data_IF_503893043772
#
_entry.id   IF_503893043772
#
_cell.length_a   1.000
_cell.length_b   1.000
_cell.length_c   1.000
_cell.angle_alpha   90.00
_cell.angle_beta   90.00
_cell.angle_gamma   90.00
#
_symmetry.space_group_name_H-M   'P 1'
#
loop_
_entity.id
_entity.type
_entity.pdbx_description
1 polymer ?
#
# COMPACT_ATOMS: atom_id res chain seq x y z
N UNK A 1 -55.01 0.46 -4.27
CA UNK A 1 -54.96 1.88 -4.89
C UNK A 1 -53.42 2.09 -4.32
N UNK A 2 -52.90 2.49 -5.80
CA UNK A 2 -51.68 2.71 -4.94
C UNK A 2 -51.35 3.81 -4.65
N UNK A 3 -50.33 4.02 -3.38
CA UNK A 3 -48.63 5.06 -3.50
C UNK A 3 -47.98 4.75 -2.74
N UNK A 4 -47.18 4.52 -4.27
CA UNK A 4 -45.27 4.18 -4.21
C UNK A 4 -45.13 5.62 -3.45
N UNK A 5 -44.38 5.59 -2.09
CA UNK A 5 -43.54 6.07 -1.57
C UNK A 5 -42.61 6.08 -1.55
N UNK A 6 -41.69 6.26 -2.67
CA UNK A 6 -40.37 6.26 -3.14
C UNK A 6 -39.42 7.33 -2.36
N UNK A 7 -38.99 6.87 -1.15
CA UNK A 7 -38.18 7.68 -0.46
C UNK A 7 -36.99 7.01 -0.71
N UNK A 8 -36.19 6.92 -1.65
CA UNK A 8 -34.77 6.27 -1.83
C UNK A 8 -34.12 7.49 -1.08
N UNK A 9 -33.77 6.90 -0.01
CA UNK A 9 -32.85 7.79 0.68
C UNK A 9 -31.40 8.05 -0.07
N UNK A 10 -31.20 8.97 -0.58
CA UNK A 10 -30.03 9.62 -1.55
C UNK A 10 -28.61 9.04 -1.20
N UNK A 11 -27.81 8.20 -1.16
CA UNK A 11 -26.32 7.98 -1.29
C UNK A 11 -25.95 9.36 -1.73
N UNK A 12 -25.94 9.83 -0.83
CA UNK A 12 -24.52 10.76 -0.71
C UNK A 12 -23.29 9.87 -0.33
N UNK A 13 -22.92 8.99 -1.57
CA UNK A 13 -21.49 8.39 -1.20
C UNK A 13 -20.74 9.67 -1.53
N UNK A 14 -19.97 10.13 0.05
CA UNK A 14 -18.77 10.66 -0.11
C UNK A 14 -18.30 9.35 0.21
N UNK A 15 -17.62 9.51 -1.12
CA UNK A 15 -16.35 8.77 -1.35
C UNK A 15 -15.05 10.00 -0.61
N UNK A 16 -15.18 9.44 1.17
CA UNK A 16 -13.73 9.84 1.56
C UNK A 16 -12.95 8.95 0.91
N UNK A 17 -12.07 9.92 -0.09
CA UNK A 17 -10.48 9.44 -0.60
C UNK A 17 -10.03 9.72 0.41
N UNK A 18 -9.71 7.89 1.59
CA UNK A 18 -9.05 7.98 2.55
C UNK A 18 -8.03 7.98 1.93
N UNK A 19 -7.29 8.93 2.44
CA UNK A 19 -5.74 8.98 1.77
C UNK A 19 -5.28 8.14 3.19
N UNK A 20 -4.04 7.63 2.69
CA UNK A 20 -2.80 7.19 3.90
C UNK A 20 -1.60 7.96 3.70
N UNK A 21 -1.28 8.61 4.66
CA UNK A 21 0.13 9.09 5.14
C UNK A 21 1.10 8.25 5.43
N UNK A 22 2.05 8.13 5.01
CA UNK A 22 3.36 7.21 5.20
C UNK A 22 4.49 8.25 5.79
N UNK A 23 4.88 7.86 7.58
CA UNK A 23 5.68 8.87 8.29
C UNK A 23 6.99 8.22 8.10
N UNK A 24 7.74 8.45 7.95
CA UNK A 24 9.24 7.95 8.74
C UNK A 24 9.08 7.85 10.71
N UNK A 25 9.72 6.72 10.63
CA UNK A 25 10.22 6.42 12.57
C UNK A 25 8.27 6.35 13.14
N UNK A 26 8.37 6.34 14.28
CA UNK A 26 7.24 5.94 15.03
C UNK A 26 6.45 7.37 15.65
N UNK A 27 5.21 7.50 15.14
CA UNK A 27 4.37 8.98 15.10
C UNK A 27 3.58 9.06 14.35
N UNK A 28 2.60 9.94 14.86
CA UNK A 28 1.70 10.26 14.00
C UNK A 28 1.68 11.86 13.45
N UNK A 29 2.50 12.36 13.96
CA UNK A 29 2.82 13.49 13.94
C UNK A 29 4.33 14.38 13.33
N UNK A 30 5.28 12.66 12.51
CA UNK A 30 6.04 13.38 12.19
C UNK A 30 6.13 13.26 10.68
N UNK A 31 6.86 14.39 10.01
CA UNK A 31 6.62 14.64 8.67
C UNK A 31 6.64 13.59 7.44
N UNK A 32 5.23 13.99 6.60
CA UNK A 32 4.25 13.15 5.79
C UNK A 32 5.38 13.15 4.56
N UNK A 33 6.24 11.44 4.57
CA UNK A 33 6.90 11.42 3.34
C UNK A 33 6.68 11.07 2.04
N UNK A 34 5.36 10.34 2.14
CA UNK A 34 4.74 9.79 1.04
C UNK A 34 3.19 9.93 1.46
N UNK A 35 2.34 10.20 0.36
CA UNK A 35 0.64 9.99 0.23
C UNK A 35 -0.23 8.91 -0.71
N UNK A 36 -0.67 7.99 -0.32
CA UNK A 36 -1.63 7.52 -1.38
C UNK A 36 -2.72 7.75 -1.54
N UNK A 37 -3.19 8.00 -2.33
CA UNK A 37 -4.61 8.31 -2.84
C UNK A 37 -5.81 7.28 -3.85
N UNK A 38 -5.23 6.13 -3.45
CA UNK A 38 -6.05 4.75 -3.70
C UNK A 38 -5.71 4.93 -5.56
N UNK A 39 -4.89 5.89 -5.84
CA UNK A 39 -4.15 5.14 -6.93
C UNK A 39 -2.40 5.42 -7.70
N UNK A 40 -2.42 6.81 -7.11
CA UNK A 40 -1.50 6.96 -6.80
C UNK A 40 -0.17 7.31 -5.51
N UNK A 41 0.83 6.85 -5.81
CA UNK A 41 1.68 6.96 -4.77
C UNK A 41 2.51 7.94 -4.69
N UNK A 42 2.60 9.43 -3.86
CA UNK A 42 3.00 10.78 -4.16
C UNK A 42 4.33 10.94 -3.20
N UNK A 43 5.21 11.79 -3.53
CA UNK A 43 6.11 12.17 -2.38
C UNK A 43 5.42 13.51 -1.58
N UNK A 44 5.37 13.42 -0.25
CA UNK A 44 5.08 14.25 0.67
C UNK A 44 3.56 14.55 0.88
N UNK A 45 2.82 14.89 1.62
CA UNK A 45 1.62 15.24 1.99
C UNK A 45 0.62 15.92 0.62
N UNK A 46 -0.29 14.77 0.43
CA UNK A 46 -1.60 15.72 -0.69
C UNK A 46 -1.36 15.13 -1.91
N UNK A 47 -2.39 15.38 -2.89
CA UNK A 47 -3.01 15.01 -4.07
C UNK A 47 -1.93 16.01 -5.10
N UNK A 48 -1.34 16.70 -4.75
CA UNK A 48 -0.77 17.59 -5.93
C UNK A 48 0.85 18.02 -6.04
N UNK A 49 1.19 16.26 -5.46
CA UNK A 49 2.73 16.58 -5.70
C UNK A 49 3.25 15.29 -6.30
N UNK A 50 4.41 15.21 -6.87
CA UNK A 50 5.07 14.43 -7.59
C UNK A 50 4.49 13.02 -7.33
N UNK A 51 3.68 12.28 -8.66
CA UNK A 51 3.44 10.82 -8.55
C UNK A 51 4.94 10.08 -8.65
N UNK A 52 5.30 9.15 -7.42
CA UNK A 52 6.12 8.37 -7.86
C UNK A 52 5.66 7.06 -8.30
N UNK A 53 4.73 6.39 -8.11
CA UNK A 53 3.88 5.36 -8.93
C UNK A 53 2.82 5.35 -9.17
N UNK A 54 2.01 4.82 -9.78
CA UNK A 54 0.54 3.96 -10.53
C UNK A 54 0.69 2.60 -9.72
N UNK A 55 -0.88 2.70 -9.19
CA UNK A 55 -1.41 1.26 -9.13
C UNK A 55 -2.25 0.96 -9.69
N UNK A 56 -2.38 -0.21 -11.04
CA UNK A 56 -3.84 -0.92 -11.59
C UNK A 56 -3.67 -2.12 -11.28
N UNK A 57 -4.79 -2.11 -10.64
CA UNK A 57 -5.22 -4.03 -10.29
C UNK A 57 -4.16 -4.64 -9.74
N UNK A 58 -2.84 -5.29 -10.23
CA UNK A 58 -1.96 -6.35 -9.81
C UNK A 58 -0.38 -5.28 -9.96
N UNK A 59 -0.62 -4.63 -10.78
CA UNK A 59 1.10 -3.78 -11.17
C UNK A 59 1.01 -2.52 -10.32
N UNK A 60 2.29 -2.28 -10.03
CA UNK A 60 3.29 -1.14 -9.53
C UNK A 60 3.77 -0.56 -11.04
N UNK A 61 3.58 0.75 -11.24
CA UNK A 61 4.25 1.33 -12.42
C UNK A 61 4.87 2.40 -12.07
N UNK A 62 5.99 2.84 -12.65
CA UNK A 62 6.76 3.88 -12.19
C UNK A 62 6.07 5.05 -12.79
N UNK A 63 5.82 6.63 -11.62
CA UNK A 63 5.72 7.57 -12.46
C UNK A 63 3.52 7.67 -12.63
N UNK A 64 3.14 8.74 -13.07
CA UNK A 64 2.02 8.84 -13.48
C UNK A 64 1.53 8.59 -15.09
N UNK A 65 0.78 7.05 -14.82
CA UNK A 65 0.60 6.96 -16.44
C UNK A 65 0.25 4.98 -16.33
N UNK A 66 -0.67 4.94 -17.26
CA UNK A 66 -1.12 3.60 -17.10
C UNK A 66 -1.02 2.99 -17.98
N UNK A 67 0.07 3.18 -18.71
CA UNK A 67 1.45 2.13 -19.74
C UNK A 67 2.56 2.60 -19.38
N UNK A 68 2.77 3.05 -18.42
CA UNK A 68 4.37 3.10 -18.24
C UNK A 68 4.87 1.76 -17.57
N UNK A 69 6.43 1.72 -17.32
CA UNK A 69 6.80 0.52 -17.26
C UNK A 69 6.56 -0.17 -16.17
N UNK A 70 5.77 -1.65 -15.97
CA UNK A 70 5.53 -2.18 -14.14
C UNK A 70 6.98 -2.77 -13.86
N UNK A 71 7.19 -2.26 -12.80
CA UNK A 71 8.05 -2.34 -11.94
C UNK A 71 7.86 -3.74 -11.03
N UNK A 72 6.78 -4.04 -10.76
CA UNK A 72 6.55 -4.86 -9.77
C UNK A 72 4.69 -5.46 -9.66
N UNK A 73 4.83 -7.10 -10.00
CA UNK A 73 3.57 -7.70 -10.18
C UNK A 73 2.58 -8.08 -8.25
N UNK A 74 1.32 -7.84 -8.05
CA UNK A 74 1.35 -8.24 -6.94
C UNK A 74 0.24 -8.95 -7.19
N UNK A 75 0.53 -10.24 -6.54
CA UNK A 75 -0.49 -11.35 -6.52
C UNK A 75 -1.34 -11.80 -5.40
N UNK A 76 -1.32 -11.33 -4.10
CA UNK A 76 -2.09 -11.15 -3.00
C UNK A 76 -0.97 -11.67 -2.22
N UNK A 77 -0.50 -12.40 -2.11
CA UNK A 77 0.74 -13.56 -1.16
C UNK A 77 2.26 -12.65 -1.91
N UNK A 78 2.70 -12.71 -2.70
CA UNK A 78 4.18 -12.38 -3.24
C UNK A 78 4.20 -11.20 -4.53
N UNK A 79 5.31 -10.69 -4.09
CA UNK A 79 5.57 -9.03 -4.89
C UNK A 79 6.94 -9.36 -5.75
N UNK A 80 6.46 -9.46 -6.95
CA UNK A 80 7.46 -10.02 -8.56
C UNK A 80 8.20 -9.22 -8.80
N UNK A 81 9.54 -8.97 -8.97
CA UNK A 81 9.92 -8.08 -10.06
C UNK A 81 9.59 -7.84 -11.50
N UNK A 82 8.74 -7.06 -12.26
CA UNK A 82 8.57 -6.61 -13.53
C UNK A 82 6.70 -7.15 -13.62
N UNK A 83 6.61 -7.23 -14.52
CA UNK A 83 5.46 -7.90 -15.41
C UNK A 83 5.27 -9.32 -15.78
N UNK A 84 4.21 -10.12 -14.64
CA UNK A 84 4.50 -11.49 -14.66
C UNK A 84 4.18 -12.05 -13.39
N UNK A 85 3.14 -13.48 -13.41
CA UNK A 85 3.38 -14.25 -12.12
C UNK A 85 4.27 -15.09 -12.05
N UNK A 86 5.46 -15.30 -12.77
CA UNK A 86 6.59 -16.04 -12.90
C UNK A 86 7.99 -15.67 -12.33
N UNK A 87 7.36 -14.29 -12.29
CA UNK A 87 9.07 -13.43 -12.03
C UNK A 87 9.48 -13.49 -11.10
N UNK A 88 10.62 -13.42 -10.71
CA UNK A 88 11.44 -13.36 -9.32
C UNK A 88 10.97 -12.73 -7.70
N UNK A 89 10.62 -13.23 -6.84
CA UNK A 89 9.62 -13.21 -5.64
C UNK A 89 10.95 -11.85 -4.81
N UNK A 90 10.27 -10.92 -5.03
CA UNK A 90 10.99 -9.80 -4.22
C UNK A 90 11.00 -9.89 -2.54
N UNK A 91 9.64 -10.09 -2.18
CA UNK A 91 9.01 -10.55 -0.65
C UNK A 91 7.96 -10.93 -0.39
N UNK A 92 7.56 -11.90 0.12
CA UNK A 92 6.22 -12.65 0.77
C UNK A 92 5.84 -12.04 1.81
N UNK A 93 4.45 -12.02 1.61
CA UNK A 93 3.79 -11.45 2.83
C UNK A 93 2.11 -12.31 3.56
N UNK A 94 2.46 -12.52 4.72
CA UNK A 94 1.35 -13.78 5.32
C UNK A 94 0.34 -13.43 5.77
N UNK A 95 0.25 -11.53 5.85
CA UNK A 95 -0.66 -10.89 7.03
C UNK A 95 -0.10 -10.36 8.16
N UNK A 96 1.08 -10.82 8.45
CA UNK A 96 1.87 -9.94 9.65
C UNK A 96 3.12 -9.58 9.16
N UNK A 97 3.39 -10.60 8.85
CA UNK A 97 5.16 -10.83 8.41
C UNK A 97 5.65 -10.71 7.07
N UNK A 98 6.26 -10.00 6.40
CA UNK A 98 7.12 -10.03 5.34
C UNK A 98 8.30 -10.27 5.13
N UNK A 99 8.82 -11.44 4.16
CA UNK A 99 10.01 -12.12 4.09
C UNK A 99 10.41 -12.04 3.06
N UNK A 100 11.76 -12.17 2.63
CA UNK A 100 12.52 -11.82 1.45
C UNK A 100 12.66 -13.04 0.53
N UNK A 101 12.32 -12.91 -0.95
CA UNK A 101 12.11 -14.19 -1.87
C UNK A 101 10.93 -14.75 -1.49
N UNK A 102 10.58 -16.10 -2.23
CA UNK A 102 9.45 -16.97 -2.24
C UNK A 102 9.41 -17.84 -1.01
N UNK A 103 8.47 -17.88 0.31
CA UNK A 103 8.65 -19.00 1.19
C UNK A 103 7.97 -18.58 2.49
N UNK A 104 6.78 -18.96 3.21
CA UNK A 104 6.70 -19.12 4.74
C UNK A 104 7.50 -19.00 6.15
N UNK A 105 8.57 -19.63 5.69
CA UNK A 105 9.42 -20.15 6.79
C UNK A 105 10.65 -19.30 6.38
N UNK A 106 11.32 -18.36 5.48
CA UNK A 106 12.40 -17.46 5.41
C UNK A 106 12.18 -16.47 6.39
N UNK A 107 13.63 -16.09 6.83
CA UNK A 107 14.01 -15.18 7.89
C UNK A 107 12.93 -13.89 7.42
N UNK A 108 12.59 -13.68 8.80
CA UNK A 108 11.49 -12.49 8.38
C UNK A 108 12.11 -11.18 8.95
N UNK A 109 11.70 -10.42 7.54
CA UNK A 109 12.37 -8.65 7.41
C UNK A 109 11.99 -7.61 8.35
N UNK A 110 10.50 -7.99 8.68
CA UNK A 110 9.69 -7.08 8.26
C UNK A 110 8.27 -7.58 9.11
N UNK A 111 7.54 -6.71 10.09
CA UNK A 111 6.19 -7.08 10.66
C UNK A 111 5.62 -5.70 10.73
N UNK A 112 4.65 -5.79 10.23
CA UNK A 112 3.06 -5.14 9.97
C UNK A 112 1.77 -5.17 10.78
N UNK A 113 1.70 -3.83 11.61
CA UNK A 113 0.24 -4.01 12.00
C UNK A 113 -1.14 -3.42 11.73
N UNK A 114 -0.68 -2.90 10.30
CA UNK A 114 -1.57 -2.24 9.88
C UNK A 114 -1.01 -0.59 10.22
N UNK A 115 -0.77 -0.37 11.41
CA UNK A 115 -0.28 1.04 11.91
C UNK A 115 1.24 1.01 11.94
N UNK A 116 1.96 0.02 11.86
CA UNK A 116 3.60 0.61 11.41
C UNK A 116 4.26 -1.27 11.62
N UNK A 117 5.27 -0.63 10.35
CA UNK A 117 5.94 -1.46 9.73
C UNK A 117 7.48 -1.47 10.31
N UNK A 118 7.95 -2.71 11.01
CA UNK A 118 9.06 -3.12 12.09
C UNK A 118 9.76 -3.26 11.30
N UNK A 119 11.33 -3.29 11.89
CA UNK A 119 12.29 -3.89 11.67
C UNK A 119 12.36 -5.61 12.22
N UNK A 120 12.36 -6.66 11.86
CA UNK A 120 12.54 -7.75 12.01
C UNK A 120 11.10 -8.38 12.44
N UNK A 121 11.18 -9.54 12.84
CA UNK A 121 10.16 -10.38 13.90
C UNK A 121 9.63 -9.70 15.09
N UNK A 122 8.32 -9.47 15.50
CA UNK A 122 7.38 -9.02 16.80
C UNK A 122 7.01 -7.38 16.58
N UNK A 123 6.49 -7.18 17.77
CA UNK A 123 5.35 -5.93 17.90
C UNK A 123 6.34 -4.64 18.37
N UNK A 124 7.24 -5.18 19.23
CA UNK A 124 8.12 -4.13 19.74
C UNK A 124 9.64 -3.65 19.22
N UNK A 125 9.93 -3.88 18.11
CA UNK A 125 11.01 -3.72 17.00
C UNK A 125 10.97 -2.11 16.67
N UNK A 126 12.19 -1.65 16.17
CA UNK A 126 12.15 -0.12 15.53
C UNK A 126 11.01 -0.45 14.66
N UNK A 127 10.04 1.02 14.17
CA UNK A 127 9.52 1.38 13.71
C UNK A 127 9.85 1.92 12.33
N UNK A 128 9.79 1.89 11.42
CA UNK A 128 10.39 2.45 9.87
C UNK A 128 9.64 3.38 9.58
N UNK A 129 8.32 2.64 9.28
CA UNK A 129 7.15 3.88 8.87
C UNK A 129 5.82 3.85 9.80
N UNK A 130 5.19 4.49 10.36
CA UNK A 130 3.89 4.70 10.54
C UNK A 130 2.82 5.13 9.50
N UNK A 131 2.35 4.27 9.40
CA UNK A 131 0.88 4.78 8.11
C UNK A 131 -0.66 5.38 9.02
N UNK A 132 -0.96 6.26 8.54
CA UNK A 132 -2.03 6.72 8.56
C UNK A 132 -3.20 6.70 7.89
N UNK A 133 -4.47 5.85 8.16
CA UNK A 133 -4.94 5.34 6.47
C UNK A 133 -4.74 3.96 5.93
N UNK A 134 -5.42 3.60 5.46
CA UNK A 134 -5.70 2.63 4.34
C UNK A 134 -4.51 2.60 3.39
N UNK A 135 -3.40 1.65 3.59
CA UNK A 135 -2.35 1.43 3.05
C UNK A 135 -2.51 0.21 2.03
N UNK A 136 -2.33 -0.33 1.06
CA UNK A 136 -1.86 -2.11 0.45
C UNK A 136 -0.61 -1.78 0.62
N UNK A 137 -0.79 -3.18 1.02
CA UNK A 137 0.55 -4.05 1.49
C UNK A 137 1.45 -3.65 0.33
N UNK A 138 0.89 -3.93 -1.39
CA UNK A 138 2.17 -4.01 -2.62
C UNK A 138 2.78 -2.89 -2.10
N UNK A 139 2.11 -1.75 -1.77
CA UNK A 139 2.59 -0.22 -1.62
C UNK A 139 3.62 -0.12 -0.62
N UNK A 140 3.14 -0.39 0.43
CA UNK A 140 4.23 -0.72 1.41
C UNK A 140 5.45 -1.70 1.05
N UNK A 141 5.43 -2.85 0.67
CA UNK A 141 6.16 -3.89 0.29
C UNK A 141 7.45 -3.11 -0.85
N UNK A 142 6.79 -2.70 -1.50
CA UNK A 142 7.27 -1.73 -2.84
C UNK A 142 8.61 -0.42 -2.42
N UNK A 143 7.63 0.22 -0.87
CA UNK A 143 8.48 0.91 -0.18
C UNK A 143 9.73 0.42 0.99
N UNK A 144 10.33 -0.28 0.51
CA UNK A 144 10.77 -0.89 1.73
C UNK A 144 11.76 -2.01 1.07
N UNK A 145 11.64 -1.62 -0.38
CA UNK A 145 12.44 -2.61 -1.75
C UNK A 145 14.05 -1.91 -1.60
#
# INVERSE_FOLDING_TARGET
MNHILLTITLLFSFALNAQAYIREGKGDYNTVLYTWDGKYLRQGKGVYNTVLFTVDNKYIRQGKGDYNTVLSTWDGKYLRQGQGDYNNVLYTWDGKYIRQGKGDYNTVLYTYDGKYIRQGKGDYNTVLYTIEGYLPIEILLFLIL
#
